data_IF_206267936573
#
_entry.id   IF_206267936573
#
_cell.length_a   1.000
_cell.length_b   1.000
_cell.length_c   1.000
_cell.angle_alpha   90.00
_cell.angle_beta   90.00
_cell.angle_gamma   90.00
#
_symmetry.space_group_name_H-M   'P 1'
#
loop_
_entity.id
_entity.type
_entity.pdbx_description
1 polymer ?
#
# COMPACT_ATOMS: atom_id res chain seq x y z
N UNK A 1 16.83 16.09 6.31
CA UNK A 1 16.05 16.65 5.40
C UNK A 1 16.59 15.42 4.35
N UNK A 2 14.70 15.17 4.29
CA UNK A 2 14.39 14.51 2.78
C UNK A 2 14.54 15.13 1.27
N UNK A 3 15.83 14.60 1.38
CA UNK A 3 16.21 14.70 -0.40
C UNK A 3 14.94 14.89 -2.13
N UNK A 4 14.86 15.11 -2.98
CA UNK A 4 14.55 15.17 -3.76
C UNK A 4 14.48 13.63 -4.45
N UNK A 5 15.87 12.92 -4.15
CA UNK A 5 16.11 11.51 -4.34
C UNK A 5 15.38 10.54 -3.85
N UNK A 6 15.34 10.83 -2.69
CA UNK A 6 14.42 10.08 -1.73
C UNK A 6 12.90 10.34 -1.72
N UNK A 7 12.14 11.20 -2.35
CA UNK A 7 10.89 11.33 -2.32
C UNK A 7 10.63 10.73 -3.76
N UNK A 8 11.28 10.53 -5.00
CA UNK A 8 11.22 10.00 -5.89
C UNK A 8 11.78 8.34 -5.60
N UNK A 9 12.19 7.90 -4.70
CA UNK A 9 12.22 6.95 -4.39
C UNK A 9 11.21 5.98 -3.58
N UNK A 10 10.52 6.73 -2.69
CA UNK A 10 9.28 6.62 -2.07
C UNK A 10 8.26 6.48 -2.55
N UNK A 11 7.87 7.29 -3.82
CA UNK A 11 6.85 7.78 -4.88
C UNK A 11 7.59 6.19 -6.07
N UNK A 12 8.44 5.63 -5.90
CA UNK A 12 8.65 4.81 -6.73
C UNK A 12 7.71 3.43 -6.21
N UNK A 13 8.54 3.20 -5.31
CA UNK A 13 7.79 2.27 -4.41
C UNK A 13 6.06 2.07 -3.93
N UNK A 14 5.33 3.28 -3.63
CA UNK A 14 4.39 3.08 -3.88
C UNK A 14 3.35 3.41 -5.03
N UNK A 15 4.29 3.17 -6.10
CA UNK A 15 3.46 2.84 -7.49
C UNK A 15 2.69 4.77 -7.70
N UNK A 16 3.18 5.48 -7.11
CA UNK A 16 2.77 6.83 -7.26
C UNK A 16 3.77 7.80 -8.33
N UNK A 17 3.45 8.38 -9.48
CA UNK A 17 4.15 9.29 -10.71
C UNK A 17 4.35 10.50 -9.93
N UNK A 18 5.27 10.90 -9.69
CA UNK A 18 5.31 12.48 -9.05
C UNK A 18 6.06 13.32 -10.25
N UNK A 19 5.68 14.92 -10.58
CA UNK A 19 6.16 15.72 -11.42
C UNK A 19 7.71 16.26 -10.63
N UNK A 20 8.26 16.77 -11.50
CA UNK A 20 9.87 17.76 -11.21
C UNK A 20 8.86 18.97 -10.43
N UNK A 21 7.72 19.47 -11.19
CA UNK A 21 7.47 20.86 -10.22
C UNK A 21 6.51 20.58 -8.72
N UNK A 22 6.26 19.45 -8.57
CA UNK A 22 5.56 18.79 -7.25
C UNK A 22 6.34 18.75 -6.27
N UNK A 23 8.19 18.09 -6.51
CA UNK A 23 8.95 17.83 -5.44
C UNK A 23 8.85 19.11 -4.68
N UNK A 24 9.29 19.97 -4.63
CA UNK A 24 9.78 21.00 -3.64
C UNK A 24 8.60 21.38 -2.86
N UNK A 25 7.49 20.99 -3.25
CA UNK A 25 6.54 21.10 -2.20
C UNK A 25 5.93 19.88 -1.57
N UNK A 26 6.01 19.21 -1.81
CA UNK A 26 6.19 17.68 -1.41
C UNK A 26 7.39 17.55 -0.54
N UNK A 27 8.86 17.86 -0.64
CA UNK A 27 9.89 18.05 0.00
C UNK A 27 9.41 18.64 1.67
N UNK A 28 8.85 19.79 1.31
CA UNK A 28 8.61 21.10 2.57
C UNK A 28 7.41 19.98 3.15
N UNK A 29 6.74 19.41 3.27
CA UNK A 29 5.60 19.20 3.38
C UNK A 29 5.89 17.31 4.32
N UNK A 30 6.68 16.68 3.42
CA UNK A 30 7.12 14.82 4.17
C UNK A 30 8.59 15.49 4.77
N UNK A 31 8.98 16.41 5.16
CA UNK A 31 10.08 17.46 6.13
C UNK A 31 9.12 18.07 7.57
N UNK A 32 8.22 18.67 7.22
CA UNK A 32 7.12 19.26 8.46
C UNK A 32 6.05 17.59 8.68
N UNK A 33 5.69 16.69 8.26
CA UNK A 33 5.44 15.61 8.65
C UNK A 33 6.33 15.03 9.52
N UNK A 34 7.63 14.34 9.19
CA UNK A 34 8.52 13.65 9.58
C UNK A 34 9.40 15.07 10.92
N UNK A 35 9.20 15.97 10.86
CA UNK A 35 9.53 16.68 12.03
C UNK A 35 8.36 16.32 13.65
N UNK A 36 7.09 16.42 13.08
CA UNK A 36 6.39 16.37 13.72
C UNK A 36 5.91 14.82 14.61
N UNK A 37 6.50 13.67 13.31
CA UNK A 37 6.45 12.74 14.26
C UNK A 37 7.83 12.44 14.99
N UNK A 38 8.83 13.12 14.39
CA UNK A 38 10.05 13.18 15.68
C UNK A 38 10.57 13.74 16.79
N UNK A 39 8.95 14.43 17.30
CA UNK A 39 8.59 14.49 18.38
C UNK A 39 8.26 12.96 19.53
N UNK A 40 8.26 12.04 19.27
CA UNK A 40 8.10 11.15 19.49
C UNK A 40 9.42 10.26 20.45
N UNK A 41 10.40 10.84 19.48
CA UNK A 41 11.61 9.97 20.05
C UNK A 41 12.47 10.63 21.41
N UNK A 42 11.23 12.12 21.81
CA UNK A 42 11.76 12.68 23.28
C UNK A 42 11.23 11.82 23.86
N UNK A 43 10.26 11.04 23.92
CA UNK A 43 9.04 10.14 24.80
C UNK A 43 10.32 8.68 25.12
N UNK A 44 10.40 8.57 26.78
CA UNK A 44 10.83 7.41 26.90
C UNK A 44 9.63 6.46 27.19
N UNK A 45 9.72 5.44 26.48
CA UNK A 45 8.92 4.25 25.69
C UNK A 45 9.33 3.28 26.80
N UNK A 46 8.82 3.05 27.65
CA UNK A 46 9.25 1.58 29.16
C UNK A 46 9.15 0.44 28.09
N UNK A 47 9.77 -0.18 28.21
CA UNK A 47 10.07 -1.83 27.33
C UNK A 47 8.84 -2.83 27.34
N UNK A 48 7.76 -2.05 28.28
CA UNK A 48 6.78 -3.41 29.39
C UNK A 48 5.39 -2.30 28.52
N UNK A 49 5.79 -1.54 27.47
CA UNK A 49 4.34 -1.24 26.55
C UNK A 49 3.41 -2.18 26.48
N UNK A 50 2.45 -2.66 27.03
CA UNK A 50 1.83 -4.00 26.55
C UNK A 50 0.55 -2.99 25.34
N UNK A 51 0.99 -3.29 24.21
CA UNK A 51 -0.16 -3.10 23.72
C UNK A 51 -1.13 -4.19 23.98
N UNK A 52 -2.50 -3.83 24.14
CA UNK A 52 -3.34 -4.31 24.63
C UNK A 52 -3.99 -5.35 23.41
N UNK A 53 -3.35 -6.45 22.64
CA UNK A 53 -3.54 -7.30 22.24
C UNK A 53 -4.40 -7.94 23.07
N UNK A 54 -6.06 -7.70 22.03
CA UNK A 54 -6.96 -9.17 22.70
C UNK A 54 -6.55 -10.37 22.47
N UNK A 55 -7.04 -11.58 23.55
CA UNK A 55 -6.56 -12.51 23.30
C UNK A 55 -7.25 -13.65 21.75
N UNK A 56 -5.54 -13.83 21.02
CA UNK A 56 -6.22 -14.24 19.96
C UNK A 56 -6.27 -15.83 19.92
N UNK A 57 -7.11 -16.04 18.72
CA UNK A 57 -6.95 -18.02 18.92
C UNK A 57 -6.85 -17.87 17.27
N UNK A 58 -6.39 -19.72 16.89
CA UNK A 58 -6.55 -19.63 15.80
C UNK A 58 -7.95 -19.79 14.65
N UNK A 59 -8.40 -18.98 14.19
CA UNK A 59 -9.32 -19.36 13.58
C UNK A 59 -9.31 -20.07 12.06
N UNK A 60 -9.79 -21.04 11.43
CA UNK A 60 -9.19 -22.30 10.72
C UNK A 60 -10.48 -21.93 9.95
N UNK A 61 -10.49 -22.50 8.39
CA UNK A 61 -11.32 -22.39 7.83
C UNK A 61 -11.40 -23.78 7.09
N UNK A 62 -12.76 -24.70 7.14
CA UNK A 62 -12.51 -25.96 6.62
C UNK A 62 -11.80 -26.26 4.66
N UNK A 63 -11.11 -27.26 5.02
CA UNK A 63 -10.79 -26.91 3.56
C UNK A 63 -11.40 -27.75 2.01
N UNK A 64 -12.86 -26.90 2.30
CA UNK A 64 -13.46 -27.50 1.28
C UNK A 64 -14.12 -26.30 0.45
N UNK A 65 -14.97 -26.12 -0.35
CA UNK A 65 -15.21 -25.47 -1.63
C UNK A 65 -16.50 -24.64 -1.08
N UNK A 66 -16.31 -23.94 -0.22
CA UNK A 66 -17.46 -22.67 0.71
C UNK A 66 -18.66 -22.18 -0.69
N UNK A 67 -17.89 -21.74 -1.70
CA UNK A 67 -18.77 -20.85 -2.87
C UNK A 67 -18.61 -21.66 -4.03
N UNK A 68 -20.09 -22.06 -4.74
CA UNK A 68 -19.53 -22.60 -5.79
C UNK A 68 -19.12 -21.97 -7.09
N UNK A 69 -17.92 -22.69 -8.62
CA UNK A 69 -17.17 -22.09 -8.99
C UNK A 69 -18.22 -21.18 -9.94
N UNK A 70 -17.85 -20.11 -10.42
CA UNK A 70 -18.40 -18.57 -11.31
C UNK A 70 -19.46 -17.82 -10.32
N UNK A 71 -19.49 -18.04 -9.33
CA UNK A 71 -21.02 -17.69 -8.40
C UNK A 71 -20.59 -15.85 -8.46
N UNK A 72 -19.44 -15.32 -8.65
CA UNK A 72 -19.45 -14.10 -8.47
C UNK A 72 -18.33 -13.87 -10.04
N UNK A 73 -18.01 -14.54 -10.54
CA UNK A 73 -17.40 -14.03 -12.13
C UNK A 73 -17.60 -13.25 -13.14
N UNK A 74 -18.94 -12.69 -12.94
CA UNK A 74 -19.68 -12.00 -14.08
C UNK A 74 -19.65 -10.58 -13.28
N UNK A 75 -19.95 -10.83 -11.72
CA UNK A 75 -19.73 -9.29 -10.69
C UNK A 75 -18.22 -8.68 -10.80
N UNK A 76 -17.56 -9.42 -11.05
CA UNK A 76 -15.81 -9.45 -10.92
C UNK A 76 -15.48 -8.96 -12.53
N UNK A 77 -16.25 -9.42 -14.20
CA UNK A 77 -15.80 -8.75 -14.78
C UNK A 77 -16.46 -7.83 -15.07
N UNK A 78 -17.17 -7.33 -14.59
CA UNK A 78 -18.39 -5.73 -15.21
C UNK A 78 -17.43 -5.05 -13.91
N UNK A 79 -16.53 -5.33 -13.34
CA UNK A 79 -15.20 -4.24 -12.94
C UNK A 79 -14.39 -4.02 -13.27
N UNK A 80 -14.12 -4.53 -14.20
CA UNK A 80 -12.48 -4.40 -14.93
C UNK A 80 -12.64 -3.51 -15.66
N UNK A 81 -11.94 -2.36 -15.53
CA UNK A 81 -11.63 -1.30 -16.07
C UNK A 81 -11.49 -1.47 -18.08
N UNK A 82 -10.54 -2.56 -18.31
CA UNK A 82 -10.57 -3.22 -19.66
C UNK A 82 -10.73 -4.62 -19.68
N UNK A 83 -11.18 -5.14 -20.56
CA UNK A 83 -11.16 -6.72 -20.53
C UNK A 83 -11.08 -7.39 -21.68
N UNK A 84 -10.62 -8.27 -22.11
CA UNK A 84 -10.19 -9.48 -23.49
C UNK A 84 -10.98 -10.34 -22.97
N UNK A 85 -12.48 -10.64 -23.42
CA UNK A 85 -13.44 -12.06 -22.72
C UNK A 85 -13.29 -11.92 -21.55
N UNK A 86 -13.34 -12.75 -20.61
CA UNK A 86 -13.29 -12.83 -19.11
C UNK A 86 -12.02 -12.49 -18.58
N UNK A 87 -10.95 -11.80 -19.21
CA UNK A 87 -9.80 -11.50 -18.46
C UNK A 87 -9.27 -10.06 -18.61
N UNK A 88 -8.96 -9.53 -17.54
CA UNK A 88 -8.49 -8.50 -17.09
C UNK A 88 -7.17 -8.18 -18.15
N UNK A 89 -7.49 -6.46 -18.96
CA UNK A 89 -6.74 -6.34 -19.90
C UNK A 89 -5.37 -5.00 -19.14
N UNK A 90 -4.21 -5.78 -19.09
CA UNK A 90 -3.50 -5.02 -18.89
C UNK A 90 -2.39 -4.60 -19.96
N UNK A 91 -1.37 -3.89 -19.90
CA UNK A 91 -0.30 -3.53 -20.50
C UNK A 91 0.49 -4.40 -20.32
N UNK A 92 1.46 -5.23 -21.43
CA UNK A 92 2.14 -6.26 -21.44
C UNK A 92 3.66 -6.01 -21.14
N UNK A 93 3.96 -6.52 -19.89
CA UNK A 93 5.42 -6.15 -19.46
C UNK A 93 6.04 -6.73 -20.21
N UNK A 94 7.24 -5.68 -21.10
CA UNK A 94 8.01 -6.23 -22.01
C UNK A 94 9.50 -5.61 -21.58
N UNK A 95 10.05 -5.46 -20.47
CA UNK A 95 11.14 -4.96 -19.40
C UNK A 95 10.92 -4.83 -18.64
N UNK A 96 12.17 -5.40 -17.87
CA UNK A 96 12.42 -5.26 -16.55
C UNK A 96 13.74 -4.49 -16.12
N UNK A 97 13.25 -3.35 -16.51
CA UNK A 97 14.24 -2.27 -15.67
C UNK A 97 13.62 -0.90 -14.79
#
# INVERSE_FOLDING_TARGET
>A
MATYEDIKHLATLARIFVSEQDLPKLSTEFESILKYIGQLESLAVPESSDLHVPPLRNVFRDDKNPTPSGANTQKIINAFPKRNGNALSVKKIITHE
#
